data_IF_958878882325
#
_entry.id   IF_958878882325
#
_cell.length_a   1.000
_cell.length_b   1.000
_cell.length_c   1.000
_cell.angle_alpha   90.00
_cell.angle_beta   90.00
_cell.angle_gamma   90.00
#
_symmetry.space_group_name_H-M   'P 1'
#
loop_
_entity.id
_entity.type
_entity.pdbx_description
1 polymer ?
#
# COMPACT_ATOMS: atom_id res chain seq x y z
N UNK A 1 5.70 5.85 4.51
CA UNK A 1 5.06 6.67 5.13
C UNK A 1 5.33 7.14 6.55
N UNK A 2 6.14 6.63 7.31
CA UNK A 2 6.71 6.74 8.94
C UNK A 2 8.27 8.16 8.69
N UNK A 3 8.69 7.72 7.73
CA UNK A 3 10.00 8.76 7.17
C UNK A 3 8.78 10.04 6.48
N UNK A 4 8.09 10.69 6.11
CA UNK A 4 7.86 11.75 5.44
C UNK A 4 6.75 11.87 6.29
N UNK A 5 6.05 11.49 7.99
CA UNK A 5 4.99 11.38 9.10
C UNK A 5 5.98 12.49 9.72
N UNK A 6 5.42 13.67 10.41
CA UNK A 6 5.65 14.53 11.17
C UNK A 6 5.80 13.51 12.80
N UNK A 7 3.88 13.04 12.88
CA UNK A 7 3.75 12.44 13.99
C UNK A 7 2.99 11.60 14.11
N UNK A 8 2.86 10.84 14.88
CA UNK A 8 2.00 9.49 15.04
C UNK A 8 0.48 10.02 15.53
N UNK A 9 -0.48 9.31 15.19
CA UNK A 9 -1.59 9.82 15.55
C UNK A 9 -2.73 8.68 15.89
N UNK A 10 -2.45 8.61 17.07
CA UNK A 10 -3.16 7.18 18.28
C UNK A 10 -4.39 7.68 19.37
N UNK A 11 -4.82 9.37 19.35
CA UNK A 11 -5.40 9.83 19.88
C UNK A 11 -7.08 10.04 19.06
N UNK A 12 -7.59 9.25 19.65
CA UNK A 12 -8.96 9.55 18.50
C UNK A 12 -10.07 10.70 18.76
N UNK A 13 -10.28 11.78 19.83
CA UNK A 13 -10.67 12.51 20.44
C UNK A 13 -9.96 13.77 19.60
N UNK A 14 -11.04 14.64 18.90
CA UNK A 14 -10.50 16.17 17.93
C UNK A 14 -10.24 16.92 18.72
N UNK A 15 -11.05 17.38 20.51
CA UNK A 15 -10.79 18.76 20.82
C UNK A 15 -10.88 17.93 22.88
N UNK A 16 -10.19 18.97 23.21
CA UNK A 16 -10.32 18.65 24.73
C UNK A 16 -11.49 18.94 25.55
N UNK A 17 -11.87 18.46 26.51
CA UNK A 17 -13.42 18.53 27.04
C UNK A 17 -13.87 19.87 27.82
N UNK A 18 -12.54 21.14 28.04
CA UNK A 18 -12.57 21.81 28.77
C UNK A 18 -13.78 22.45 28.18
N UNK A 19 -14.55 23.37 28.94
CA UNK A 19 -15.62 24.06 28.58
C UNK A 19 -15.01 25.16 28.16
N UNK A 20 -15.70 25.74 27.02
CA UNK A 20 -15.32 27.12 26.66
C UNK A 20 -13.94 27.38 25.67
N UNK A 21 -13.05 26.07 25.79
CA UNK A 21 -11.77 26.31 25.03
C UNK A 21 -11.65 25.02 24.34
N UNK A 22 -11.99 25.39 22.81
CA UNK A 22 -11.58 24.26 21.48
C UNK A 22 -10.57 23.80 21.44
N UNK A 23 -9.60 23.49 22.19
CA UNK A 23 -8.25 23.48 22.01
C UNK A 23 -7.69 21.72 21.39
N UNK A 24 -7.42 21.43 20.19
CA UNK A 24 -6.97 20.14 19.22
C UNK A 24 -6.02 19.70 20.73
N UNK A 25 -6.77 18.23 20.95
CA UNK A 25 -5.81 17.15 21.73
C UNK A 25 -4.54 17.17 20.63
N UNK A 26 -3.37 16.72 21.61
CA UNK A 26 -1.77 16.44 21.08
C UNK A 26 -1.87 15.15 20.84
N UNK A 27 -1.66 14.58 19.74
CA UNK A 27 -1.52 13.40 18.96
C UNK A 27 -2.76 12.58 18.35
N UNK A 28 -3.83 13.91 18.20
CA UNK A 28 -5.27 13.30 18.13
C UNK A 28 -4.71 14.18 15.95
N UNK A 29 -6.80 13.76 15.97
CA UNK A 29 -6.33 14.29 14.07
C UNK A 29 -6.41 16.04 13.51
N UNK A 30 -6.46 16.74 14.98
CA UNK A 30 -6.20 17.97 14.63
C UNK A 30 -5.30 18.96 14.96
N UNK A 31 -3.67 17.84 15.69
CA UNK A 31 -2.71 18.38 15.97
C UNK A 31 -2.37 19.81 15.36
N UNK A 32 -2.18 20.26 15.36
CA UNK A 32 -1.46 21.62 15.28
C UNK A 32 0.02 21.50 14.33
N UNK A 33 0.94 20.22 14.49
CA UNK A 33 1.66 19.47 14.05
C UNK A 33 1.69 19.27 12.51
N UNK A 34 0.11 18.85 12.49
CA UNK A 34 -0.42 18.06 11.27
C UNK A 34 -0.53 19.58 10.23
N UNK A 35 -0.34 20.53 10.86
CA UNK A 35 -1.42 21.90 9.85
C UNK A 35 -2.03 22.45 10.65
N UNK A 36 -2.22 24.03 10.26
CA UNK A 36 -3.42 24.73 10.98
C UNK A 36 -4.61 25.19 9.64
N UNK A 37 -6.21 25.12 10.82
CA UNK A 37 -6.84 25.66 9.38
C UNK A 37 -7.35 27.06 10.47
N UNK A 38 -7.28 27.53 11.26
CA UNK A 38 -7.41 28.93 11.24
C UNK A 38 -6.70 30.12 11.07
N UNK A 39 -6.82 30.97 10.86
CA UNK A 39 -5.37 32.15 10.73
C UNK A 39 -4.95 32.79 11.85
N UNK A 40 -5.32 32.31 12.39
CA UNK A 40 -5.08 33.11 13.79
C UNK A 40 -4.03 32.55 15.05
N UNK A 41 -3.78 31.30 14.67
CA UNK A 41 -2.75 30.34 14.79
C UNK A 41 -1.53 29.74 13.86
N UNK A 42 -0.16 29.31 14.58
CA UNK A 42 0.84 29.16 13.09
C UNK A 42 1.04 27.80 13.33
N UNK A 43 0.92 26.90 12.36
CA UNK A 43 1.88 25.55 12.63
C UNK A 43 2.71 25.49 13.47
N UNK A 44 2.78 24.14 14.12
CA UNK A 44 3.99 24.12 14.88
C UNK A 44 4.94 23.26 14.21
N UNK A 45 5.08 22.49 13.11
CA UNK A 45 5.83 21.92 12.22
C UNK A 45 6.78 23.27 11.52
N UNK A 46 5.89 24.11 10.73
CA UNK A 46 6.73 25.25 9.44
C UNK A 46 6.66 26.53 10.14
N UNK A 47 5.96 26.79 11.14
CA UNK A 47 5.74 28.03 11.75
C UNK A 47 5.10 28.65 10.86
N UNK A 48 4.46 28.76 10.02
CA UNK A 48 4.23 29.46 9.03
C UNK A 48 2.23 29.62 8.71
N UNK A 49 1.57 30.81 9.03
CA UNK A 49 0.54 30.91 8.52
C UNK A 49 -0.53 29.77 7.96
N UNK A 50 -1.64 30.08 8.05
CA UNK A 50 -2.64 29.35 7.26
C UNK A 50 -2.43 29.56 5.48
N UNK A 51 -2.08 30.50 4.93
CA UNK A 51 -1.62 30.89 3.92
C UNK A 51 -0.43 30.44 2.92
N UNK A 52 0.89 30.08 3.61
CA UNK A 52 1.91 29.58 3.37
C UNK A 52 2.31 27.73 3.88
N UNK A 53 1.17 27.33 4.70
CA UNK A 53 1.70 25.97 5.11
C UNK A 53 0.98 25.16 4.26
N UNK A 54 1.95 24.25 3.79
CA UNK A 54 1.55 23.42 3.44
C UNK A 54 0.82 21.93 2.96
N UNK A 55 0.36 21.32 4.39
CA UNK A 55 0.17 20.97 5.62
C UNK A 55 1.37 19.84 5.64
N UNK A 56 1.24 18.84 6.76
CA UNK A 56 2.02 18.02 6.87
C UNK A 56 1.35 16.37 7.35
N UNK A 57 1.53 16.04 7.17
CA UNK A 57 1.43 14.12 7.47
C UNK A 57 1.66 13.75 8.43
N UNK A 58 0.69 12.84 8.75
CA UNK A 58 0.67 12.16 10.25
C UNK A 58 0.95 10.51 9.59
N UNK A 59 0.66 9.77 10.47
CA UNK A 59 0.70 8.45 10.56
C UNK A 59 -0.19 7.89 11.64
N UNK A 60 -1.08 6.47 11.30
CA UNK A 60 -1.33 5.75 12.36
C UNK A 60 -0.82 4.81 12.21
N UNK A 61 -0.56 3.87 13.19
CA UNK A 61 -0.30 2.68 13.52
C UNK A 61 -1.20 1.31 13.46
N UNK A 62 -1.72 0.79 12.42
CA UNK A 62 -2.76 0.11 12.54
C UNK A 62 -1.89 -1.35 13.70
N UNK A 63 -2.97 -1.97 14.50
CA UNK A 63 -2.77 -3.09 15.31
C UNK A 63 -2.19 -4.54 14.69
N UNK A 64 -3.28 -4.39 13.30
CA UNK A 64 -3.57 -5.49 12.56
C UNK A 64 -2.84 -4.97 11.08
N UNK A 65 -2.53 -6.07 10.15
CA UNK A 65 -2.43 -5.79 8.64
C UNK A 65 -3.76 -5.69 8.16
N UNK A 66 -3.84 -4.73 6.61
CA UNK A 66 -5.57 -4.21 6.39
C UNK A 66 -5.36 -4.34 5.12
N UNK A 67 -6.38 -5.13 3.98
CA UNK A 67 -6.49 -5.35 2.75
C UNK A 67 -6.39 -3.73 2.25
N UNK A 68 -5.59 -3.36 1.27
CA UNK A 68 -6.35 -1.78 0.97
C UNK A 68 -7.05 -2.14 -0.50
N UNK A 69 -8.50 -1.76 -0.11
CA UNK A 69 -9.76 -1.79 -1.14
C UNK A 69 -8.98 -2.01 -2.88
N UNK A 70 -8.00 -0.82 -3.37
CA UNK A 70 -8.06 -0.30 -4.37
C UNK A 70 -6.88 -2.03 -4.48
N UNK A 71 -6.54 -2.25 -3.94
CA UNK A 71 -5.29 -3.80 -4.41
C UNK A 71 -5.53 -4.99 -4.39
N UNK A 72 -6.63 -5.11 -3.67
CA UNK A 72 -7.55 -6.30 -2.99
C UNK A 72 -7.97 -6.95 -4.57
N UNK A 73 -7.88 -6.86 -5.58
CA UNK A 73 -8.26 -7.46 -6.95
C UNK A 73 -7.01 -7.87 -7.34
N UNK A 74 -5.98 -7.13 -7.24
CA UNK A 74 -4.95 -7.53 -7.47
C UNK A 74 -3.61 -8.74 -6.76
N UNK A 75 -4.72 -8.32 -5.63
CA UNK A 75 -4.02 -9.41 -4.30
C UNK A 75 -4.53 -10.83 -4.84
N UNK A 76 -5.40 -10.66 -4.99
CA UNK A 76 -6.20 -12.31 -5.38
C UNK A 76 -5.42 -12.74 -6.52
N UNK A 77 -5.14 -12.02 -7.96
CA UNK A 77 -4.59 -12.25 -8.48
C UNK A 77 -3.18 -12.86 -8.51
N UNK A 78 -2.46 -12.08 -7.56
CA UNK A 78 -0.68 -12.94 -6.96
C UNK A 78 -1.24 -13.99 -6.84
N UNK A 79 -1.58 -14.29 -5.65
CA UNK A 79 -2.40 -15.08 -4.49
C UNK A 79 -2.56 -16.17 -5.72
N UNK A 80 -3.08 -16.18 -6.57
CA UNK A 80 -3.73 -16.79 -7.73
C UNK A 80 -2.41 -17.68 -8.64
N UNK A 81 -1.43 -17.13 -8.47
CA UNK A 81 -0.04 -17.13 -9.41
C UNK A 81 1.20 -17.90 -8.80
N UNK A 82 1.07 -17.51 -7.41
CA UNK A 82 1.91 -17.92 -6.70
C UNK A 82 1.75 -19.49 -5.63
N UNK A 83 2.80 -20.54 -5.15
CA UNK A 83 2.49 -21.12 -4.55
C UNK A 83 2.18 -20.87 -3.13
N UNK A 84 1.25 -21.53 -1.96
CA UNK A 84 0.76 -20.91 -0.86
C UNK A 84 1.43 -21.94 0.23
N UNK A 85 2.45 -22.19 -0.03
CA UNK A 85 3.61 -23.35 0.60
C UNK A 85 4.53 -22.42 0.69
N UNK A 86 5.09 -22.27 -0.79
CA UNK A 86 6.59 -21.97 -0.82
C UNK A 86 6.91 -20.70 -1.59
N UNK A 87 6.16 -19.87 -1.83
CA UNK A 87 5.84 -18.85 -2.52
C UNK A 87 6.52 -18.61 -3.89
N UNK A 88 6.76 -19.84 -4.30
CA UNK A 88 7.63 -19.63 -5.82
C UNK A 88 5.74 -19.45 -6.78
N UNK A 89 6.44 -18.76 -8.24
CA UNK A 89 5.23 -18.76 -9.33
C UNK A 89 5.43 -20.21 -9.86
N UNK A 90 3.88 -20.47 -9.77
CA UNK A 90 3.53 -21.44 -10.36
C UNK A 90 3.63 -21.77 -11.96
N UNK A 91 4.99 -21.98 -12.61
CA UNK A 91 5.24 -21.96 -13.91
C UNK A 91 6.20 -22.65 -13.79
N UNK A 92 6.13 -23.68 -15.21
CA UNK A 92 7.03 -24.53 -14.97
C UNK A 92 8.79 -23.92 -15.38
N UNK A 93 10.09 -24.69 -15.93
CA UNK A 93 11.00 -23.83 -16.03
C UNK A 93 11.36 -23.85 -17.31
N UNK A 94 10.73 -24.28 -18.14
CA UNK A 94 10.96 -23.26 -19.78
C UNK A 94 9.80 -22.15 -19.46
N UNK A 95 9.20 -22.15 -19.22
CA UNK A 95 7.45 -21.10 -19.69
C UNK A 95 8.48 -20.08 -18.34
N UNK A 96 8.88 -19.85 -17.16
CA UNK A 96 9.29 -18.73 -16.54
C UNK A 96 10.71 -18.37 -17.35
N UNK A 97 12.34 -18.91 -18.08
CA UNK A 97 12.53 -18.43 -18.66
C UNK A 97 12.07 -17.68 -20.53
N UNK A 98 10.95 -18.22 -20.95
CA UNK A 98 10.11 -17.57 -21.89
C UNK A 98 9.74 -16.58 -21.75
N UNK A 99 8.78 -16.66 -20.26
CA UNK A 99 8.71 -14.56 -20.25
C UNK A 99 9.35 -13.67 -19.62
N UNK A 100 11.10 -14.16 -19.03
CA UNK A 100 11.36 -13.72 -18.26
C UNK A 100 12.65 -12.93 -19.78
N UNK A 101 12.74 -13.63 -20.35
CA UNK A 101 13.28 -12.75 -21.68
C UNK A 101 12.29 -12.25 -22.27
N UNK A 102 11.19 -12.35 -22.38
CA UNK A 102 9.83 -10.80 -23.05
C UNK A 102 9.89 -10.02 -21.96
N UNK A 103 9.97 -9.85 -20.76
CA UNK A 103 9.98 -8.89 -19.29
C UNK A 103 11.19 -8.46 -19.67
N UNK A 104 12.56 -8.71 -19.81
CA UNK A 104 13.66 -8.10 -20.13
C UNK A 104 14.01 -7.53 -21.35
N UNK A 105 13.16 -7.81 -22.40
CA UNK A 105 13.13 -6.77 -23.73
C UNK A 105 13.36 -5.26 -23.28
N UNK A 106 14.00 -4.59 -24.07
CA UNK A 106 14.68 -3.29 -23.87
C UNK A 106 13.13 -2.26 -24.81
N UNK A 107 11.92 -2.70 -25.41
CA UNK A 107 11.32 -2.23 -26.41
C UNK A 107 9.98 -2.66 -25.81
N UNK A 108 9.50 -2.73 -24.42
CA UNK A 108 8.70 -3.55 -23.85
C UNK A 108 7.31 -1.83 -23.37
N UNK A 109 6.47 -1.79 -24.64
CA UNK A 109 5.66 -0.56 -24.30
C UNK A 109 4.35 -1.19 -23.12
N UNK A 110 3.66 -0.33 -22.84
CA UNK A 110 2.49 -0.61 -22.15
C UNK A 110 1.30 -1.49 -22.18
N UNK A 111 1.31 -1.89 -23.48
CA UNK A 111 0.06 -2.19 -24.04
C UNK A 111 0.74 -3.83 -23.87
N UNK A 112 1.97 -3.92 -24.18
CA UNK A 112 2.69 -5.23 -24.68
C UNK A 112 3.15 -6.02 -23.11
N UNK A 113 3.36 -5.06 -22.01
CA UNK A 113 3.42 -4.98 -20.62
C UNK A 113 2.07 -6.08 -20.22
N UNK A 114 0.92 -5.50 -20.72
CA UNK A 114 -0.17 -5.79 -20.03
C UNK A 114 -0.72 -6.92 -20.40
N UNK A 115 -0.70 -7.01 -21.89
CA UNK A 115 -0.92 -8.42 -22.60
C UNK A 115 -0.07 -9.73 -21.75
N UNK A 116 1.65 -9.25 -21.90
CA UNK A 116 2.03 -10.24 -21.14
C UNK A 116 1.62 -10.71 -20.03
N UNK A 117 1.71 -10.09 -19.20
CA UNK A 117 1.62 -10.05 -17.95
C UNK A 117 -0.43 -10.50 -17.39
N UNK A 118 -1.05 -10.21 -18.73
CA UNK A 118 -2.37 -11.14 -19.25
C UNK A 118 -2.04 -12.87 -19.54
N UNK A 119 -1.06 -13.08 -20.01
CA UNK A 119 -0.67 -14.31 -20.46
C UNK A 119 0.16 -14.88 -19.21
N UNK A 120 1.22 -14.55 -18.84
CA UNK A 120 1.65 -14.81 -17.38
C UNK A 120 0.79 -15.50 -16.00
N UNK A 121 -0.31 -14.30 -15.85
CA UNK A 121 -1.32 -14.94 -14.92
C UNK A 121 -2.07 -16.51 -15.06
N UNK A 122 -2.45 -16.44 -17.01
CA UNK A 122 -3.50 -17.09 -17.44
C UNK A 122 -2.71 -18.91 -17.42
N UNK A 123 -1.31 -18.79 -17.67
CA UNK A 123 -0.52 -19.74 -17.43
C UNK A 123 -0.28 -20.28 -15.96
N UNK A 124 -0.27 -19.11 -15.45
CA UNK A 124 0.17 -19.65 -13.47
C UNK A 124 -1.14 -20.46 -13.15
N UNK A 125 -2.49 -20.10 -13.33
CA UNK A 125 -3.80 -20.17 -12.94
C UNK A 125 -4.14 -21.68 -13.30
N UNK A 126 -3.33 -22.32 -14.39
CA UNK A 126 -3.43 -23.96 -14.78
C UNK A 126 -2.87 -24.91 -14.13
N UNK A 127 -1.84 -24.23 -13.49
CA UNK A 127 -0.73 -24.85 -12.99
C UNK A 127 -1.31 -25.06 -11.29
N UNK A 128 -1.72 -26.66 -11.06
CA UNK A 128 -2.18 -27.12 -9.90
C UNK A 128 -1.17 -27.25 -8.96
N UNK A 129 -0.07 -28.25 -9.40
CA UNK A 129 0.91 -28.57 -8.44
C UNK A 129 2.50 -27.85 -8.73
N UNK A 130 3.02 -27.41 -7.67
CA UNK A 130 4.20 -26.71 -7.62
C UNK A 130 5.34 -27.61 -8.40
N UNK A 131 5.89 -27.05 -9.15
CA UNK A 131 7.28 -27.75 -9.94
C UNK A 131 8.29 -27.65 -8.79
N UNK A 132 8.34 -26.83 -7.73
CA UNK A 132 9.83 -26.40 -6.92
C UNK A 132 9.35 -27.57 -5.69
N UNK A 133 8.37 -27.50 -5.03
CA UNK A 133 8.22 -28.24 -3.91
C UNK A 133 6.60 -29.71 -3.56
N UNK A 134 6.28 -29.64 -5.02
CA UNK A 134 4.90 -30.57 -5.11
C UNK A 134 4.00 -30.04 -4.57
N UNK A 135 3.71 -29.04 -3.64
CA UNK A 135 2.15 -29.06 -3.00
C UNK A 135 1.41 -28.78 -3.85
N UNK A 136 0.51 -29.39 -3.78
CA UNK A 136 -1.00 -29.25 -4.62
C UNK A 136 -1.85 -27.32 -4.04
N UNK A 137 -1.92 -27.08 -5.21
CA UNK A 137 -2.35 -25.51 -5.36
C UNK A 137 -4.07 -25.15 -5.89
N UNK A 138 -5.11 -25.71 -5.03
CA UNK A 138 -6.51 -25.84 -5.83
C UNK A 138 -7.02 -24.35 -5.03
N UNK A 139 -7.45 -23.62 -6.26
CA UNK A 139 -8.38 -22.53 -5.88
C UNK A 139 -9.84 -23.09 -6.24
N UNK A 140 -10.43 -23.08 -4.72
CA UNK A 140 -11.74 -23.57 -4.44
C UNK A 140 -12.79 -22.23 -4.75
#
# INVERSE_FOLDING_TARGET
MKQVAHIPVFNSRLYDESPGCWNPVPYGPLDPRLGICNKTSNCQTCKQNLSDCVGHFGYIDLAMPVFHVGFFRLIIQMLQCVCKYCSALLLTGEQKQSFLRQVNSTNLDYLRRKALHKRIVAASKKISVCARCGHRNVFT
#
